data_IF_778531823493
#
_entry.id   IF_778531823493
#
_cell.length_a   1.000
_cell.length_b   1.000
_cell.length_c   1.000
_cell.angle_alpha   90.00
_cell.angle_beta   90.00
_cell.angle_gamma   90.00
#
_symmetry.space_group_name_H-M   'P 1'
#
loop_
_entity.id
_entity.type
_entity.pdbx_description
1 polymer ?
#
# COMPACT_ATOMS: atom_id res chain seq x y z
N UNK A 1 -14.07 -6.98 22.81
CA UNK A 1 -14.43 -5.96 21.67
C UNK A 1 -15.04 -5.10 21.61
N UNK A 2 -14.92 -4.03 21.33
CA UNK A 2 -16.29 -3.04 21.47
C UNK A 2 -17.14 -3.20 20.14
N UNK A 3 -18.35 -3.31 20.09
CA UNK A 3 -19.00 -3.40 18.43
C UNK A 3 -18.79 -2.32 17.58
N UNK A 4 -18.56 -1.07 18.48
CA UNK A 4 -18.84 0.00 17.88
C UNK A 4 -17.18 0.17 16.98
N UNK A 5 -15.77 -0.66 17.56
CA UNK A 5 -14.88 -0.53 17.15
C UNK A 5 -14.31 -1.71 15.84
N UNK A 6 -15.11 -2.87 16.63
CA UNK A 6 -15.04 -3.89 15.32
C UNK A 6 -15.63 -2.99 13.70
N UNK A 7 -16.79 -2.37 13.90
CA UNK A 7 -17.45 -1.72 12.62
C UNK A 7 -16.86 -0.96 12.25
N UNK A 8 -15.80 0.49 13.26
CA UNK A 8 -15.19 1.41 12.36
C UNK A 8 -13.74 0.56 11.93
N UNK A 9 -13.20 -0.37 12.96
CA UNK A 9 -11.78 -1.27 11.73
C UNK A 9 -12.40 -1.36 10.59
N UNK A 10 -13.48 -2.52 10.16
CA UNK A 10 -14.49 -3.07 8.94
C UNK A 10 -13.96 -2.02 7.96
N UNK A 11 -14.78 -0.74 8.30
CA UNK A 11 -15.37 0.05 7.60
C UNK A 11 -13.66 0.94 6.76
N UNK A 12 -13.07 1.46 7.82
CA UNK A 12 -11.51 1.95 7.75
C UNK A 12 -11.00 1.12 6.42
N UNK A 13 -10.96 -0.45 7.24
CA UNK A 13 -10.05 -1.39 6.34
C UNK A 13 -10.58 -1.60 4.82
N UNK A 14 -12.03 -1.78 4.66
CA UNK A 14 -12.64 -1.60 3.76
C UNK A 14 -12.10 -0.11 2.60
N UNK A 15 -12.17 0.92 3.09
CA UNK A 15 -11.97 2.25 2.20
C UNK A 15 -10.21 2.18 1.93
N UNK A 16 -9.62 1.67 2.76
CA UNK A 16 -7.86 1.04 2.45
C UNK A 16 -8.04 0.54 1.12
N UNK A 17 -8.32 -1.09 1.12
CA UNK A 17 -8.20 -1.95 0.38
C UNK A 17 -9.08 -0.85 -1.19
N UNK A 18 -10.03 -0.30 -0.93
CA UNK A 18 -10.56 0.38 -2.28
C UNK A 18 -9.21 1.32 -2.89
N UNK A 19 -9.12 2.02 -1.81
CA UNK A 19 -7.82 2.99 -2.15
C UNK A 19 -6.70 2.80 -2.88
N UNK A 20 -6.04 1.30 -2.78
CA UNK A 20 -4.96 0.52 -2.80
C UNK A 20 -5.24 -0.10 -4.19
N UNK A 21 -6.47 -0.47 -4.40
CA UNK A 21 -6.88 -1.13 -5.90
C UNK A 21 -6.98 -0.14 -6.80
N UNK A 22 -7.48 0.85 -6.58
CA UNK A 22 -7.79 2.11 -7.54
C UNK A 22 -6.13 2.98 -7.93
N UNK A 23 -5.09 2.81 -6.70
CA UNK A 23 -3.92 2.97 -7.08
C UNK A 23 -3.50 2.45 -8.00
N UNK A 24 -3.48 0.86 -7.77
CA UNK A 24 -2.88 0.03 -8.12
C UNK A 24 -3.36 -0.07 -9.70
N UNK A 25 -4.58 -0.06 -9.99
CA UNK A 25 -5.44 -0.05 -11.18
C UNK A 25 -4.65 1.28 -12.59
N UNK A 26 -4.22 2.27 -11.43
CA UNK A 26 -3.58 3.78 -12.45
C UNK A 26 -2.60 2.92 -12.59
N UNK A 27 -1.87 2.64 -12.01
CA UNK A 27 -0.46 1.84 -12.40
C UNK A 27 -0.58 0.78 -13.36
N UNK A 28 -1.10 -0.04 -13.66
CA UNK A 28 -1.50 -0.99 -14.46
C UNK A 28 -1.69 -0.09 -15.96
N UNK A 29 -2.78 0.77 -15.94
CA UNK A 29 -2.94 1.65 -17.06
C UNK A 29 -2.03 2.50 -18.04
N UNK A 30 -0.72 2.81 -16.55
CA UNK A 30 0.06 3.47 -17.05
C UNK A 30 1.24 2.51 -18.05
N UNK A 31 1.56 1.20 -17.48
CA UNK A 31 2.15 0.36 -18.30
C UNK A 31 1.49 0.00 -19.26
N UNK A 32 0.74 -0.23 -19.85
CA UNK A 32 -0.18 -0.71 -20.99
C UNK A 32 0.05 0.31 -21.94
N UNK A 33 -0.21 1.68 -21.67
CA UNK A 33 -0.51 2.94 -22.43
C UNK A 33 1.51 2.92 -23.08
N UNK A 34 2.08 2.73 -21.85
CA UNK A 34 3.53 2.70 -22.21
C UNK A 34 4.18 1.23 -23.25
N UNK A 35 3.26 0.44 -23.20
CA UNK A 35 3.87 -0.51 -23.66
C UNK A 35 3.39 -0.43 -25.65
N UNK A 36 2.31 0.21 -25.49
CA UNK A 36 1.85 0.32 -26.47
C UNK A 36 2.43 1.91 -27.56
N UNK A 37 3.15 2.60 -26.98
CA UNK A 37 4.03 3.36 -27.11
C UNK A 37 5.37 3.20 -28.56
N UNK A 38 5.60 3.63 -29.64
CA UNK A 38 6.45 3.41 -30.88
C UNK A 38 7.93 4.06 -29.97
N UNK A 39 8.56 3.05 -30.32
CA UNK A 39 10.08 2.79 -30.31
C UNK A 39 11.22 4.13 -30.22
N UNK A 40 10.72 5.25 -30.99
CA UNK A 40 11.39 6.27 -30.98
C UNK A 40 12.25 6.82 -30.04
N UNK A 41 11.07 7.05 -28.50
CA UNK A 41 11.28 7.49 -27.18
C UNK A 41 11.75 6.19 -26.11
N UNK A 42 12.58 5.15 -26.59
CA UNK A 42 13.04 4.52 -25.97
C UNK A 42 13.16 4.63 -24.56
N UNK A 43 14.00 6.15 -24.05
CA UNK A 43 14.78 6.20 -22.98
C UNK A 43 13.55 6.78 -21.61
N UNK A 44 12.78 7.76 -22.55
CA UNK A 44 11.38 8.16 -22.27
C UNK A 44 10.34 7.39 -21.28
N UNK A 45 10.37 6.40 -22.09
CA UNK A 45 9.64 4.85 -22.01
C UNK A 45 10.42 4.46 -20.79
N UNK A 46 11.37 3.99 -20.56
CA UNK A 46 12.26 3.38 -19.94
C UNK A 46 12.42 4.03 -18.66
N UNK A 47 12.34 5.34 -18.46
CA UNK A 47 12.29 6.44 -16.99
C UNK A 47 10.60 6.59 -16.53
N UNK A 48 9.70 6.17 -17.50
CA UNK A 48 8.28 5.88 -17.23
C UNK A 48 8.06 4.80 -16.15
N UNK A 49 8.83 3.90 -17.14
CA UNK A 49 8.36 2.72 -16.60
C UNK A 49 9.18 2.22 -15.31
N UNK A 50 9.96 2.74 -15.00
CA UNK A 50 11.10 2.76 -13.55
C UNK A 50 10.32 3.37 -12.63
N UNK A 51 9.79 5.01 -12.41
CA UNK A 51 8.74 5.32 -11.67
C UNK A 51 7.59 4.43 -11.50
N UNK A 52 6.62 3.83 -12.49
CA UNK A 52 5.37 2.95 -12.34
C UNK A 52 6.08 1.81 -11.23
N UNK A 53 7.30 1.67 -11.80
CA UNK A 53 7.74 0.20 -10.92
C UNK A 53 7.70 0.48 -9.39
N UNK A 54 8.61 1.87 -9.38
CA UNK A 54 8.78 2.48 -7.64
C UNK A 54 7.45 2.57 -7.27
N UNK A 55 6.68 3.31 -7.97
CA UNK A 55 4.98 3.51 -6.99
C UNK A 55 4.62 2.22 -6.57
N UNK A 56 4.56 1.06 -7.91
CA UNK A 56 3.87 -0.14 -7.45
C UNK A 56 4.70 -0.80 -6.00
N UNK A 57 6.29 -1.01 -5.85
CA UNK A 57 7.16 -1.34 -4.63
C UNK A 57 6.22 -0.11 -3.47
N UNK A 58 6.66 0.98 -3.47
CA UNK A 58 5.93 1.62 -2.28
C UNK A 58 4.80 1.27 -2.12
N UNK A 59 3.37 1.11 -2.85
CA UNK A 59 2.45 0.76 -2.74
C UNK A 59 2.04 -0.79 -1.78
N UNK A 60 2.82 -1.85 -2.73
CA UNK A 60 2.54 -2.64 -1.57
C UNK A 60 3.54 -2.80 -0.54
N UNK A 61 4.37 -1.93 -0.72
CA UNK A 61 5.37 -1.96 0.99
C UNK A 61 3.99 -1.23 2.04
N UNK A 62 3.29 -0.16 1.79
CA UNK A 62 2.13 0.33 2.48
C UNK A 62 1.20 -0.69 2.47
N UNK A 63 1.13 -1.27 1.73
CA UNK A 63 0.01 -2.50 2.07
C UNK A 63 0.37 -3.60 3.03
N UNK A 64 1.58 -4.22 3.15
CA UNK A 64 2.09 -4.98 4.04
C UNK A 64 2.25 -4.54 5.30
N UNK A 65 2.41 -3.11 5.36
CA UNK A 65 2.17 -2.28 7.15
C UNK A 65 1.23 -2.43 7.43
N UNK A 66 0.16 -1.71 6.71
CA UNK A 66 -1.39 -1.67 6.93
C UNK A 66 -1.86 -3.42 7.60
N UNK A 67 -1.36 -4.83 6.15
CA UNK A 67 -1.69 -5.93 6.81
C UNK A 67 -1.67 -6.13 7.87
N UNK A 68 0.03 -5.45 8.15
CA UNK A 68 0.40 -6.40 9.64
C UNK A 68 0.00 -5.13 10.73
N UNK A 69 -0.70 -4.03 10.77
CA UNK A 69 -1.57 -3.47 11.71
C UNK A 69 -2.90 -3.89 12.15
N UNK A 70 -3.49 -4.08 11.22
CA UNK A 70 -4.80 -4.97 10.68
C UNK A 70 -4.78 -6.40 10.71
N UNK A 71 -3.65 -6.99 10.64
CA UNK A 71 -3.38 -9.26 10.78
C UNK A 71 -4.19 -8.75 12.64
N UNK A 72 -5.08 -9.34 12.28
CA UNK A 72 -5.50 -10.35 13.86
C UNK A 72 -4.53 -11.06 14.62
N UNK A 73 -3.20 -10.50 15.00
CA UNK A 73 -2.64 -11.34 16.21
C UNK A 73 -2.95 -10.58 17.72
N UNK A 74 -3.47 -11.56 18.38
CA UNK A 74 -4.00 -10.65 19.84
C UNK A 74 -3.50 -9.88 20.09
N UNK A 75 -2.08 -9.47 19.35
CA UNK A 75 -1.24 -8.51 19.91
C UNK A 75 -1.76 -6.91 19.43
N UNK A 76 -2.71 -6.81 18.83
CA UNK A 76 -2.82 -5.59 17.47
C UNK A 76 -4.22 -4.98 17.71
N UNK A 77 -4.77 -5.57 18.62
CA UNK A 77 -6.25 -5.57 19.11
C UNK A 77 -6.82 -3.75 19.41
N UNK A 78 -5.10 -3.17 19.76
CA UNK A 78 -5.60 -1.76 20.01
C UNK A 78 -4.82 -0.73 19.30
N UNK A 79 -5.32 0.40 18.95
CA UNK A 79 -4.66 1.79 17.96
C UNK A 79 -3.33 1.95 18.54
N UNK A 80 -3.35 2.26 19.57
CA UNK A 80 -2.06 2.62 20.74
C UNK A 80 -0.76 1.38 20.61
N UNK A 81 -1.64 -0.49 20.54
CA UNK A 81 -0.27 -0.69 20.24
C UNK A 81 -0.23 -1.11 19.37
N UNK A 82 -0.69 -1.00 17.85
CA UNK A 82 -0.08 -0.85 16.31
C UNK A 82 0.77 0.35 16.13
N UNK A 83 0.13 1.54 16.97
CA UNK A 83 0.89 2.75 16.84
C UNK A 83 2.72 2.66 17.55
N UNK A 84 2.70 1.57 18.61
CA UNK A 84 3.42 1.41 19.32
C UNK A 84 3.99 0.33 18.40
N UNK A 85 3.59 -0.34 18.15
CA UNK A 85 4.82 -1.48 17.64
C UNK A 85 5.08 -1.08 15.98
N UNK A 86 4.96 -0.18 15.26
CA UNK A 86 4.99 0.74 14.06
C UNK A 86 6.51 1.77 14.56
N UNK A 87 6.38 2.50 15.68
CA UNK A 87 7.15 2.99 16.60
C UNK A 87 8.54 2.26 16.48
N UNK A 88 8.23 1.00 17.26
CA UNK A 88 9.51 0.13 17.57
C UNK A 88 9.90 -0.35 16.37
N UNK A 89 9.35 -0.98 15.22
CA UNK A 89 9.94 -1.40 14.71
C UNK A 89 11.00 0.07 13.62
N UNK A 90 10.39 0.55 13.41
CA UNK A 90 11.25 1.84 12.91
C UNK A 90 11.69 2.10 13.88
N UNK A 91 12.58 2.01 15.37
CA UNK A 91 13.09 2.01 15.80
C UNK A 91 14.76 1.15 15.59
N UNK A 92 13.77 0.05 15.87
CA UNK A 92 14.99 -1.40 15.65
C UNK A 92 15.56 -1.10 14.02
N UNK A 93 15.31 -0.52 12.71
CA UNK A 93 15.86 -0.43 11.68
C UNK A 93 17.34 0.81 11.75
N UNK A 94 16.99 1.49 12.93
CA UNK A 94 18.76 2.39 12.73
C UNK A 94 19.40 1.49 13.75
#
# INVERSE_FOLDING_TARGET
>A
MNKNILLITELLSGRMLHDFANSMNGIMFGLEELEVVDENNANIQKGALSLLKESSDDLIYKYKVMKQAYSSSSDNCSFDKTKSNIENYLLKKK
#
